data_IF_969504729772
#
_entry.id   IF_969504729772
#
_cell.length_a   1.000
_cell.length_b   1.000
_cell.length_c   1.000
_cell.angle_alpha   90.00
_cell.angle_beta   90.00
_cell.angle_gamma   90.00
#
_symmetry.space_group_name_H-M   'P 1'
#
loop_
_entity.id
_entity.type
_entity.pdbx_description
1 polymer ?
#
# COMPACT_ATOMS: atom_id res chain seq x y z
N UNK A 1 2.59 -13.48 -10.20
CA UNK A 1 1.67 -12.75 -8.70
C UNK A 1 2.05 -11.31 -9.75
N UNK A 2 0.71 -10.81 -9.32
CA UNK A 2 0.62 -9.15 -9.96
C UNK A 2 0.85 -8.41 -8.40
N UNK A 3 1.75 -7.37 -8.74
CA UNK A 3 2.65 -6.65 -8.08
C UNK A 3 1.92 -5.57 -7.39
N UNK A 4 1.40 -4.87 -6.44
CA UNK A 4 1.01 -3.59 -5.97
C UNK A 4 1.65 -2.75 -5.02
N UNK A 5 1.36 -1.45 -4.84
CA UNK A 5 2.34 -0.42 -4.43
C UNK A 5 1.75 0.02 -2.98
N UNK A 6 2.65 -0.44 -1.90
CA UNK A 6 2.52 0.46 -0.86
C UNK A 6 3.09 1.88 -0.20
N UNK A 7 2.46 2.17 0.22
CA UNK A 7 2.65 3.57 0.62
C UNK A 7 3.60 3.13 2.06
N UNK A 8 4.89 4.22 2.06
CA UNK A 8 5.64 3.81 3.62
C UNK A 8 4.47 4.23 4.88
N UNK A 9 3.69 5.07 5.20
CA UNK A 9 2.76 5.16 6.05
C UNK A 9 1.43 4.08 6.40
N UNK A 10 1.00 3.43 5.09
CA UNK A 10 0.52 1.95 4.93
C UNK A 10 1.07 1.25 5.51
N UNK A 11 2.85 1.23 5.48
CA UNK A 11 3.37 0.31 5.74
C UNK A 11 3.67 0.04 7.41
N UNK A 12 3.77 1.47 7.66
CA UNK A 12 4.21 1.53 9.20
C UNK A 12 2.75 1.79 10.18
N UNK A 13 1.97 2.02 9.72
CA UNK A 13 0.16 1.92 10.55
C UNK A 13 0.15 0.24 10.44
N UNK A 14 0.56 -0.44 9.29
CA UNK A 14 0.23 -1.87 9.39
C UNK A 14 1.19 -2.31 10.50
N UNK A 15 1.73 -2.21 11.03
CA UNK A 15 3.14 -2.59 11.94
C UNK A 15 2.21 -1.88 13.38
N UNK A 16 1.62 -0.95 13.48
CA UNK A 16 1.35 -0.41 14.77
C UNK A 16 -0.51 -1.09 15.13
N UNK A 17 -1.19 -1.07 13.38
CA UNK A 17 -2.43 -1.57 14.48
C UNK A 17 -2.23 -2.84 14.54
N UNK A 18 -1.20 -3.98 13.76
CA UNK A 18 -1.56 -5.39 13.98
C UNK A 18 -2.34 -5.91 13.87
N UNK A 19 -3.16 -6.84 14.31
CA UNK A 19 -3.60 -7.51 14.01
C UNK A 19 -5.58 -6.24 13.66
N UNK A 20 -5.36 -5.40 14.06
CA UNK A 20 -6.39 -4.40 14.17
C UNK A 20 -6.68 -3.61 12.56
N UNK A 21 -5.04 -3.75 11.57
CA UNK A 21 -5.06 -3.35 10.00
C UNK A 21 -5.64 -4.38 9.59
N UNK A 22 -6.26 -4.09 8.82
CA UNK A 22 -6.98 -4.74 7.19
C UNK A 22 -6.86 -4.11 6.08
N UNK A 23 -5.98 -4.46 5.14
CA UNK A 23 -5.82 -4.10 3.25
C UNK A 23 -6.87 -4.80 2.57
N UNK A 24 -7.51 -3.58 2.49
CA UNK A 24 -8.75 -3.93 1.57
C UNK A 24 -8.28 -3.05 -0.17
N UNK A 25 -8.51 -4.27 -1.49
CA UNK A 25 -8.06 -3.89 -2.69
C UNK A 25 -8.99 -3.96 -3.70
N UNK A 26 -9.94 -2.98 -4.39
CA UNK A 26 -10.67 -3.52 -5.52
C UNK A 26 -9.74 -3.17 -6.51
N UNK A 27 -10.46 -4.38 -7.68
CA UNK A 27 -9.91 -4.12 -8.41
C UNK A 27 -10.46 -4.79 -9.71
N UNK A 28 -9.72 -5.28 -11.27
CA UNK A 28 -10.92 -5.43 -12.31
C UNK A 28 -12.67 -4.85 -12.16
N UNK A 29 -12.54 -2.98 -12.12
CA UNK A 29 -13.65 -2.73 -11.84
C UNK A 29 -14.65 -3.02 -13.43
N UNK A 30 -13.94 -2.90 -14.13
CA UNK A 30 -15.12 -3.41 -15.54
C UNK A 30 -15.04 -4.44 -16.25
N UNK A 31 -14.74 -5.45 -15.23
CA UNK A 31 -15.28 -6.46 -15.99
C UNK A 31 -16.00 -7.74 -14.61
N UNK A 32 -15.77 -7.34 -13.59
CA UNK A 32 -16.48 -7.62 -12.45
C UNK A 32 -15.55 -7.31 -11.29
N UNK A 33 -15.82 -6.81 -10.48
CA UNK A 33 -14.44 -5.96 -9.70
C UNK A 33 -14.07 -6.83 -8.42
N UNK A 34 -13.20 -7.27 -8.06
CA UNK A 34 -12.81 -8.15 -7.63
C UNK A 34 -12.21 -7.61 -5.99
N UNK A 35 -12.04 -8.16 -4.90
CA UNK A 35 -11.41 -7.57 -3.78
C UNK A 35 -10.66 -8.51 -3.45
N UNK A 36 -9.14 -8.57 -2.84
CA UNK A 36 -8.41 -8.54 -2.37
C UNK A 36 -7.93 -8.27 -0.68
N UNK A 37 -7.79 -8.91 0.14
CA UNK A 37 -7.93 -8.50 1.33
C UNK A 37 -5.94 -8.91 1.67
N UNK A 38 -6.17 -8.42 2.65
CA UNK A 38 -4.39 -8.69 3.44
C UNK A 38 -4.81 -8.02 5.19
N UNK A 39 -5.30 -9.12 6.02
CA UNK A 39 -5.26 -8.70 7.24
C UNK A 39 -3.81 -8.66 8.38
N UNK A 40 -3.46 -7.98 9.04
CA UNK A 40 -2.28 -8.07 9.89
C UNK A 40 -1.46 -6.87 9.71
N UNK A 41 -0.24 -7.14 9.62
CA UNK A 41 1.09 -6.16 9.38
C UNK A 41 1.67 -6.80 8.05
N UNK A 42 1.85 -5.63 6.71
CA UNK A 42 2.19 -5.85 5.27
C UNK A 42 3.15 -6.62 5.93
N UNK A 43 4.12 -6.60 6.17
CA UNK A 43 5.25 -7.36 6.19
C UNK A 43 5.51 -8.37 6.67
N UNK A 44 4.66 -9.06 6.80
CA UNK A 44 4.63 -10.40 7.32
C UNK A 44 3.76 -11.32 5.77
N UNK A 45 3.46 -10.79 5.27
CA UNK A 45 2.35 -11.07 4.32
C UNK A 45 2.75 -10.97 2.71
N UNK A 46 4.11 -9.80 2.27
CA UNK A 46 4.58 -9.35 0.86
C UNK A 46 5.96 -9.49 1.44
N UNK A 47 6.86 -9.42 -0.01
CA UNK A 47 7.76 -8.83 -0.31
C UNK A 47 8.23 -7.42 -0.47
N UNK A 48 8.21 -6.57 0.34
CA UNK A 48 8.51 -5.41 -0.15
C UNK A 48 10.22 -5.04 -0.70
N UNK A 49 10.22 -4.36 -1.65
CA UNK A 49 11.10 -3.50 -2.29
C UNK A 49 10.90 -2.00 -2.25
N UNK A 50 12.02 -1.62 -1.89
CA UNK A 50 12.73 -0.25 -1.77
C UNK A 50 11.96 0.58 -3.19
N UNK A 51 10.74 1.59 -2.88
CA UNK A 51 10.82 2.86 -4.22
C UNK A 51 11.80 3.75 -3.74
N UNK A 52 12.69 4.57 -4.13
CA UNK A 52 13.47 5.30 -3.23
C UNK A 52 13.48 6.80 -4.27
N UNK A 53 12.53 7.01 -4.65
CA UNK A 53 11.78 8.40 -5.36
C UNK A 53 10.93 8.79 -5.42
N UNK A 54 10.62 9.94 -4.29
CA UNK A 54 9.48 10.61 -3.79
C UNK A 54 10.36 12.14 -4.62
N UNK A 55 9.98 12.47 -5.46
CA UNK A 55 10.16 14.19 -6.14
C UNK A 55 9.00 14.65 -5.28
N UNK A 56 9.20 16.25 -4.90
CA UNK A 56 8.53 17.60 -5.06
C UNK A 56 8.80 18.75 -5.54
N UNK A 57 7.66 19.41 -5.67
CA UNK A 57 8.10 20.65 -6.49
C UNK A 57 9.84 21.44 -5.63
N UNK A 58 10.26 22.43 -6.42
CA UNK A 58 10.58 23.71 -6.22
C UNK A 58 9.87 24.86 -6.30
N UNK A 59 9.50 25.08 -4.99
CA UNK A 59 8.51 25.65 -4.57
C UNK A 59 8.67 27.31 -5.38
N UNK A 60 8.38 27.86 -6.52
CA UNK A 60 8.00 29.10 -6.72
C UNK A 60 7.32 29.87 -5.59
N UNK A 61 7.97 30.37 -4.90
CA UNK A 61 7.26 31.39 -3.97
C UNK A 61 7.64 32.87 -4.99
N UNK A 62 5.81 33.02 -5.23
CA UNK A 62 5.41 34.29 -6.10
C UNK A 62 5.11 35.39 -5.21
#
# INVERSE_FOLDING_TARGET
GSSFLVSHNELEFSKEAGDQFHLYRVFQFRDGPRLFTLPGDLSQHVHLKPTDYRASFRSLVG
#
